data_IF_613674176229
#
_entry.id   IF_613674176229
#
_cell.length_a   1.000
_cell.length_b   1.000
_cell.length_c   1.000
_cell.angle_alpha   90.00
_cell.angle_beta   90.00
_cell.angle_gamma   90.00
#
_symmetry.space_group_name_H-M   'P 1'
#
loop_
_entity.id
_entity.type
_entity.pdbx_description
1 polymer ?
#
# COMPACT_ATOMS: atom_id res chain seq x y z
N UNK A 1 -9.57 9.34 4.67
CA UNK A 1 -10.33 8.82 5.88
C UNK A 1 -11.44 10.13 5.97
N UNK A 2 -10.58 11.57 6.28
CA UNK A 2 -11.60 13.00 6.01
C UNK A 2 -12.63 12.92 5.20
N UNK A 3 -11.94 12.76 3.97
CA UNK A 3 -12.55 12.69 2.73
C UNK A 3 -13.58 11.94 1.81
N UNK A 4 -13.91 10.69 2.88
CA UNK A 4 -14.99 9.80 2.90
C UNK A 4 -16.24 9.93 4.04
N UNK A 5 -15.47 10.61 5.29
CA UNK A 5 -16.30 10.66 6.24
C UNK A 5 -17.28 12.24 5.99
N UNK A 6 -16.17 13.34 5.27
CA UNK A 6 -17.07 14.59 4.66
C UNK A 6 -18.32 14.43 3.43
N UNK A 7 -17.86 13.83 2.90
CA UNK A 7 -18.84 13.11 1.86
C UNK A 7 -20.22 12.25 2.24
N UNK A 8 -20.17 11.71 3.43
CA UNK A 8 -20.81 11.13 3.90
C UNK A 8 -21.73 12.16 5.15
N UNK A 9 -21.19 13.14 4.96
CA UNK A 9 -21.51 14.15 6.66
C UNK A 9 -21.41 13.33 8.13
N UNK A 10 -20.88 12.70 7.71
CA UNK A 10 -20.54 12.05 9.45
C UNK A 10 -19.16 12.35 10.53
N UNK A 11 -19.60 13.28 11.79
CA UNK A 11 -19.01 13.44 12.42
C UNK A 11 -18.87 12.75 14.06
N UNK A 12 -19.53 11.42 13.48
CA UNK A 12 -19.85 10.46 14.79
C UNK A 12 -18.55 9.51 15.36
N UNK A 13 -18.67 9.22 16.54
CA UNK A 13 -17.30 8.29 16.89
C UNK A 13 -17.83 6.92 16.16
N UNK A 14 -17.32 6.57 15.64
CA UNK A 14 -17.22 4.50 15.46
C UNK A 14 -18.43 4.08 16.11
N UNK A 15 -18.64 4.09 17.66
CA UNK A 15 -19.12 3.07 18.33
C UNK A 15 -20.28 3.62 18.37
N UNK A 16 -20.60 4.75 17.53
CA UNK A 16 -22.22 5.35 17.70
C UNK A 16 -22.92 5.08 16.11
N UNK A 17 -22.01 4.56 15.43
CA UNK A 17 -22.69 4.70 14.11
C UNK A 17 -23.73 3.53 13.73
N UNK A 18 -24.57 3.58 13.18
CA UNK A 18 -25.49 2.92 12.69
C UNK A 18 -25.54 1.80 11.79
N UNK A 19 -25.93 0.61 11.50
CA UNK A 19 -25.63 -0.50 10.79
C UNK A 19 -26.09 0.51 9.33
N UNK A 20 -26.72 1.25 8.88
CA UNK A 20 -26.97 1.73 7.48
C UNK A 20 -25.96 2.67 7.50
N UNK A 21 -25.49 3.16 8.48
CA UNK A 21 -24.28 4.48 8.00
C UNK A 21 -23.05 3.69 8.06
N UNK A 22 -22.56 2.63 8.24
CA UNK A 22 -22.03 1.37 7.90
C UNK A 22 -21.74 0.58 6.84
N UNK A 23 -22.71 0.41 5.78
CA UNK A 23 -23.11 -0.34 5.12
C UNK A 23 -23.08 0.85 3.86
N UNK A 24 -23.10 2.16 3.96
CA UNK A 24 -22.82 3.52 3.06
C UNK A 24 -21.49 3.46 2.60
N UNK A 25 -20.91 3.37 4.42
CA UNK A 25 -19.29 3.29 4.33
C UNK A 25 -19.09 2.21 3.36
N UNK A 26 -19.38 1.29 3.54
CA UNK A 26 -18.57 0.52 3.10
C UNK A 26 -18.72 0.52 1.66
N UNK A 27 -20.05 0.28 0.86
CA UNK A 27 -20.15 0.99 -0.28
C UNK A 27 -19.21 1.82 -1.03
N UNK A 28 -19.14 2.97 -0.94
CA UNK A 28 -18.17 4.14 -1.23
C UNK A 28 -17.12 4.08 -1.20
N UNK A 29 -16.35 3.00 0.01
CA UNK A 29 -14.91 2.45 0.27
C UNK A 29 -14.98 1.40 -1.23
N UNK A 30 -15.59 0.35 -1.47
CA UNK A 30 -15.68 -0.64 -2.27
C UNK A 30 -15.47 -0.45 -3.77
N UNK A 31 -16.31 0.81 -4.22
CA UNK A 31 -17.01 1.68 -5.43
C UNK A 31 -15.62 2.47 -6.06
N UNK A 32 -14.81 3.09 -4.83
CA UNK A 32 -14.03 4.51 -5.58
C UNK A 32 -12.39 3.95 -4.83
N UNK A 33 -12.50 3.34 -4.17
CA UNK A 33 -10.87 2.58 -3.75
C UNK A 33 -10.34 1.58 -3.59
N UNK A 34 -9.26 1.66 -3.96
CA UNK A 34 -8.63 0.09 -4.21
C UNK A 34 -8.09 -0.30 -2.92
N UNK A 35 -9.08 -1.32 -2.27
CA UNK A 35 -8.13 -1.93 -0.65
C UNK A 35 -7.53 -3.15 0.07
N UNK A 36 -6.70 -3.22 0.29
CA UNK A 36 -5.71 -3.87 1.03
C UNK A 36 -5.16 -4.96 -0.33
N UNK A 37 -6.03 -6.37 -0.27
CA UNK A 37 -5.65 -7.27 -1.32
C UNK A 37 -5.31 -7.22 -2.65
N UNK A 38 -6.61 -5.92 -3.25
CA UNK A 38 -6.38 -5.54 -4.74
C UNK A 38 -5.20 -4.32 -4.99
N UNK A 39 -5.22 -3.49 -3.83
CA UNK A 39 -4.02 -2.44 -3.60
C UNK A 39 -2.32 -3.20 -4.04
N UNK A 40 -2.39 -3.98 -3.02
CA UNK A 40 -1.46 -5.31 -3.22
C UNK A 40 -1.21 -6.27 -4.21
N UNK A 41 -1.74 -6.37 -4.53
CA UNK A 41 -1.77 -6.92 -6.63
C UNK A 41 -1.29 -5.76 -7.28
N UNK A 42 -1.67 -4.28 -7.31
CA UNK A 42 -1.49 -3.38 -8.56
C UNK A 42 0.05 -3.14 -7.81
N UNK A 43 0.76 -2.69 -6.74
CA UNK A 43 2.10 -2.59 -6.63
C UNK A 43 2.65 -3.76 -6.45
N UNK A 44 2.68 -5.11 -6.87
CA UNK A 44 3.39 -5.98 -7.14
C UNK A 44 3.56 -6.21 -8.87
N UNK A 45 2.07 -5.78 -9.30
CA UNK A 45 2.17 -5.36 -11.15
C UNK A 45 3.31 -4.44 -11.27
N UNK A 46 3.24 -3.26 -10.28
CA UNK A 46 4.00 -2.09 -11.01
C UNK A 46 5.58 -1.86 -10.76
N UNK A 47 5.97 -3.44 -9.69
CA UNK A 47 7.15 -3.60 -9.29
C UNK A 47 8.10 -4.44 -10.32
N UNK A 48 6.76 -5.40 -10.77
CA UNK A 48 7.46 -6.69 -11.51
C UNK A 48 8.43 -5.83 -12.51
N UNK A 49 7.89 -5.35 -13.70
CA UNK A 49 8.13 -4.66 -14.73
C UNK A 49 9.67 -3.80 -14.55
N UNK A 50 9.90 -3.51 -13.25
CA UNK A 50 11.33 -2.49 -12.63
C UNK A 50 12.27 -3.34 -12.83
N UNK A 51 11.98 -4.90 -12.34
CA UNK A 51 12.74 -6.04 -11.96
C UNK A 51 13.27 -6.60 -12.80
N UNK A 52 12.41 -6.71 -13.85
CA UNK A 52 12.16 -7.59 -15.98
C UNK A 52 13.14 -6.92 -16.23
N UNK A 53 13.25 -5.52 -16.20
CA UNK A 53 13.64 -4.50 -17.35
C UNK A 53 15.09 -4.12 -16.61
N UNK A 54 15.35 -4.73 -15.24
CA UNK A 54 16.72 -4.46 -14.74
C UNK A 54 16.96 -3.16 -14.27
N UNK A 55 16.11 -2.36 -14.68
CA UNK A 55 16.65 -0.98 -13.92
C UNK A 55 17.04 -0.66 -12.59
N UNK A 56 17.69 0.66 -12.15
CA UNK A 56 18.28 1.01 -10.92
C UNK A 56 17.39 0.82 -9.89
N UNK A 57 15.98 0.98 -10.16
CA UNK A 57 14.81 1.26 -9.43
C UNK A 57 14.91 -0.38 -8.73
N UNK A 58 14.71 -1.17 -9.93
CA UNK A 58 14.61 -2.53 -10.21
C UNK A 58 15.17 -3.53 -9.09
N UNK A 59 16.39 -2.89 -9.78
CA UNK A 59 17.72 -3.49 -8.61
C UNK A 59 17.45 -3.70 -7.38
N UNK A 60 17.50 -2.00 -6.98
CA UNK A 60 17.26 -2.07 -5.18
C UNK A 60 16.14 -2.77 -4.73
N UNK A 61 14.83 -2.33 -5.85
CA UNK A 61 13.88 -3.40 -5.12
C UNK A 61 14.10 -4.69 -5.22
N UNK A 62 14.73 -5.33 -5.73
CA UNK A 62 15.49 -6.79 -5.61
C UNK A 62 16.02 -7.01 -4.75
N UNK A 63 16.82 -5.90 -4.38
CA UNK A 63 17.88 -5.96 -3.18
C UNK A 63 17.56 -5.65 -1.50
N UNK A 64 16.42 -5.33 -1.74
CA UNK A 64 15.69 -4.65 -0.54
C UNK A 64 16.41 -3.55 -0.17
N UNK A 65 17.05 -2.55 -0.69
CA UNK A 65 17.33 -1.19 -0.64
C UNK A 65 16.85 -0.24 -0.56
N UNK A 66 17.38 1.00 0.13
CA UNK A 66 16.22 2.19 0.13
C UNK A 66 16.34 2.48 -1.70
N UNK A 67 14.87 3.59 -1.90
CA UNK A 67 15.41 3.94 -3.37
C UNK A 67 15.34 5.11 -3.63
N UNK A 68 14.95 5.83 -2.63
CA UNK A 68 15.45 7.55 -2.48
C UNK A 68 16.79 7.73 -2.04
N UNK A 69 17.62 6.97 -2.40
CA UNK A 69 18.90 7.14 -2.35
C UNK A 69 19.62 7.49 -0.93
N UNK A 70 18.85 6.95 0.09
CA UNK A 70 19.28 6.63 1.34
C UNK A 70 20.66 6.32 1.11
N UNK A 71 21.58 6.33 2.86
CA UNK A 71 22.69 6.07 2.90
C UNK A 71 22.44 4.70 3.44
N UNK A 72 23.09 3.37 2.99
CA UNK A 72 22.96 2.00 2.76
C UNK A 72 24.21 1.36 4.00
N UNK A 73 24.60 2.17 4.04
CA UNK A 73 26.34 1.11 4.84
C UNK A 73 25.58 1.55 6.37
N UNK A 74 24.67 2.23 6.54
CA UNK A 74 24.43 1.67 8.31
C UNK A 74 23.02 1.59 8.84
N UNK A 75 22.01 2.77 7.90
CA UNK A 75 20.46 2.76 8.27
C UNK A 75 19.66 2.62 7.30
N UNK A 76 19.94 1.11 6.74
CA UNK A 76 18.98 0.44 5.93
C UNK A 76 18.13 -1.10 6.51
N UNK A 77 18.16 -0.91 7.75
CA UNK A 77 17.82 -2.35 8.89
C UNK A 77 15.77 -2.40 8.10
N UNK A 78 15.16 -1.09 8.17
CA UNK A 78 13.64 -1.76 7.65
C UNK A 78 13.82 -2.18 6.30
N UNK A 79 14.27 -1.36 5.43
CA UNK A 79 14.38 -2.23 3.84
C UNK A 79 14.75 -3.27 4.14
N UNK A 80 16.13 -3.34 4.42
CA UNK A 80 16.48 -4.83 5.03
C UNK A 80 16.08 -6.17 5.60
N UNK A 81 15.24 -5.53 6.37
CA UNK A 81 14.39 -6.47 7.14
C UNK A 81 13.04 -7.01 6.11
N UNK A 82 12.54 -6.04 5.88
CA UNK A 82 10.92 -5.86 5.31
C UNK A 82 10.84 -6.41 3.85
N UNK A 83 12.39 -6.74 3.40
CA UNK A 83 12.88 -7.69 2.01
C UNK A 83 11.71 -7.53 1.17
N UNK A 84 10.93 -6.60 0.84
CA UNK A 84 8.83 -6.89 0.66
C UNK A 84 8.91 -7.38 -0.71
N UNK A 85 8.04 -8.50 1.05
CA UNK A 85 7.44 -9.90 1.04
C UNK A 85 6.96 -9.96 -0.72
N UNK A 86 7.37 -11.09 -1.36
CA UNK A 86 6.96 -11.64 -2.46
C UNK A 86 7.40 -11.34 -4.18
N UNK A 87 8.63 -11.55 -4.23
CA UNK A 87 9.67 -11.73 -5.33
C UNK A 87 10.21 -13.05 -5.50
N UNK A 88 10.50 -13.66 -4.56
CA UNK A 88 11.05 -15.02 -4.66
C UNK A 88 9.79 -15.82 -5.12
N UNK A 89 9.41 -16.20 -6.09
CA UNK A 89 8.64 -17.27 -6.54
C UNK A 89 9.54 -18.46 -6.06
N UNK A 90 8.69 -18.73 -4.86
CA UNK A 90 8.65 -20.61 -4.34
C UNK A 90 7.74 -20.67 -3.17
#
# INVERSE_FOLDING_TARGET
SIQVCDQLGLSIKVNKLTKYQFDQILKIISQNYLVDSELKRVIKRDIKPLISIGCYRGFRHNAGLPLRDQRTHTNAKTCRKLRYVSIRSS
#
